data_IF_071287436401
#
_entry.id   IF_071287436401
#
_cell.length_a   1.000
_cell.length_b   1.000
_cell.length_c   1.000
_cell.angle_alpha   90.00
_cell.angle_beta   90.00
_cell.angle_gamma   90.00
#
_symmetry.space_group_name_H-M   'P 1'
#
loop_
_entity.id
_entity.type
_entity.pdbx_description
1 polymer ?
#
# COMPACT_ATOMS: atom_id res chain seq x y z
N UNK A 1 -28.25 6.80 -22.38
CA UNK A 1 -28.61 5.63 -21.66
C UNK A 1 -27.45 4.17 -21.84
N UNK A 2 -26.70 4.83 -20.74
CA UNK A 2 -25.50 3.25 -20.18
C UNK A 2 -25.88 2.89 -19.01
N UNK A 3 -26.39 1.63 -19.16
CA UNK A 3 -26.48 0.97 -17.88
C UNK A 3 -25.15 0.37 -17.33
N UNK A 4 -24.73 0.77 -16.02
CA UNK A 4 -23.64 0.61 -15.57
C UNK A 4 -24.21 -0.77 -14.50
N UNK A 5 -23.49 -1.77 -15.22
CA UNK A 5 -23.72 -3.07 -14.54
C UNK A 5 -22.59 -3.27 -13.16
N UNK A 6 -23.46 -3.03 -12.32
CA UNK A 6 -22.95 -4.02 -10.69
C UNK A 6 -22.52 -4.93 -11.08
N UNK A 7 -20.69 -5.51 -10.97
CA UNK A 7 -20.78 -6.95 -10.96
C UNK A 7 -20.41 -7.26 -9.48
N UNK A 8 -21.05 -7.97 -8.67
CA UNK A 8 -21.41 -8.50 -7.64
C UNK A 8 -20.88 -10.32 -8.09
N UNK A 9 -19.24 -10.22 -7.87
CA UNK A 9 -18.70 -11.57 -8.23
C UNK A 9 -18.90 -12.95 -6.51
N UNK A 10 -20.07 -13.61 -7.23
CA UNK A 10 -20.07 -14.08 -6.12
C UNK A 10 -19.39 -15.18 -6.13
N UNK A 11 -18.40 -15.55 -5.30
CA UNK A 11 -17.18 -16.24 -5.31
C UNK A 11 -17.78 -18.10 -4.78
N UNK A 12 -18.36 -19.03 -5.64
CA UNK A 12 -18.57 -20.39 -5.28
C UNK A 12 -17.26 -20.91 -4.97
N UNK A 13 -17.62 -21.46 -3.39
CA UNK A 13 -16.57 -22.35 -2.71
C UNK A 13 -17.04 -23.47 -3.10
N UNK A 14 -15.76 -23.78 -3.76
CA UNK A 14 -15.87 -25.20 -4.52
C UNK A 14 -15.37 -25.83 -3.33
N UNK A 15 -15.47 -27.65 -2.43
CA UNK A 15 -14.71 -27.45 -1.42
C UNK A 15 -14.13 -28.91 -1.93
N UNK A 16 -12.82 -28.83 -2.03
CA UNK A 16 -11.52 -30.01 -2.53
C UNK A 16 -11.58 -30.22 -1.10
N UNK A 17 -12.15 -32.06 -0.98
CA UNK A 17 -11.10 -33.15 -0.11
C UNK A 17 -10.25 -33.44 -0.72
N UNK A 18 -8.81 -32.79 0.26
CA UNK A 18 -8.03 -33.72 0.05
C UNK A 18 -7.76 -34.90 0.78
N UNK A 19 -7.15 -35.98 0.29
CA UNK A 19 -7.21 -37.12 1.22
C UNK A 19 -5.62 -36.55 1.35
N UNK A 20 -5.63 -36.94 3.23
CA UNK A 20 -4.10 -36.45 3.74
C UNK A 20 -3.48 -37.74 3.45
N UNK A 21 -2.14 -37.94 2.33
CA UNK A 21 -1.27 -38.78 2.92
C UNK A 21 -0.08 -38.20 3.41
N UNK A 22 -0.30 -38.88 4.99
CA UNK A 22 0.93 -38.62 5.45
C UNK A 22 2.61 -39.24 5.23
N UNK A 23 2.76 -38.52 3.88
CA UNK A 23 4.55 -38.83 3.93
C UNK A 23 5.56 -37.62 5.80
N UNK A 24 6.07 -38.38 5.84
CA UNK A 24 6.74 -37.34 6.94
C UNK A 24 8.08 -36.52 6.13
N UNK A 25 7.90 -35.26 6.20
CA UNK A 25 8.41 -34.63 5.24
C UNK A 25 10.42 -34.68 5.82
N UNK A 26 11.25 -35.20 4.69
CA UNK A 26 12.72 -35.02 4.86
C UNK A 26 12.60 -33.90 5.82
N UNK A 27 13.48 -33.90 6.80
CA UNK A 27 14.10 -32.42 7.48
C UNK A 27 14.89 -31.85 6.31
N UNK A 28 14.88 -30.60 5.65
CA UNK A 28 15.88 -29.97 4.89
C UNK A 28 16.55 -29.58 5.67
N UNK A 29 17.87 -29.96 5.27
CA UNK A 29 19.43 -29.38 6.25
C UNK A 29 19.09 -28.30 5.57
N UNK A 30 19.45 -27.30 7.60
CA UNK A 30 18.95 -25.69 7.36
C UNK A 30 19.71 -25.24 6.30
N UNK A 31 19.56 -24.70 5.35
CA UNK A 31 20.65 -23.58 4.96
C UNK A 31 20.46 -22.44 5.49
N UNK A 32 22.05 -22.12 5.66
CA UNK A 32 22.07 -21.26 6.64
C UNK A 32 21.78 -19.48 6.18
N UNK A 33 20.83 -19.18 6.64
CA UNK A 33 20.40 -18.05 6.54
C UNK A 33 21.08 -16.95 6.00
N UNK A 34 20.79 -16.42 4.89
CA UNK A 34 21.80 -15.96 4.21
C UNK A 34 22.36 -15.23 4.52
N UNK A 35 23.92 -14.20 4.59
CA UNK A 35 24.07 -13.42 5.07
C UNK A 35 23.79 -12.25 4.90
N UNK A 36 23.44 -11.47 5.67
CA UNK A 36 22.52 -10.15 5.31
C UNK A 36 23.37 -9.46 4.67
N UNK A 37 23.31 -9.21 2.96
CA UNK A 37 23.96 -8.79 2.13
C UNK A 37 23.77 -7.38 2.63
N UNK A 38 25.13 -7.07 2.39
CA UNK A 38 24.89 -5.52 2.82
C UNK A 38 24.37 -4.75 1.84
N UNK A 39 23.19 -3.56 1.69
CA UNK A 39 22.62 -3.29 0.41
C UNK A 39 23.73 -2.02 -0.33
N UNK A 40 23.39 -2.27 -1.94
CA UNK A 40 24.55 -1.36 -2.10
C UNK A 40 24.12 0.43 -1.63
N UNK A 41 25.25 1.02 -1.92
CA UNK A 41 24.75 2.20 -1.60
C UNK A 41 24.05 3.36 -2.05
N UNK A 42 23.51 2.71 -3.53
CA UNK A 42 22.37 3.23 -4.30
C UNK A 42 21.11 2.48 -3.98
N UNK A 43 21.06 1.81 -3.43
CA UNK A 43 19.41 0.89 -2.78
C UNK A 43 19.28 1.38 -1.59
N UNK A 44 20.69 1.94 -0.74
CA UNK A 44 20.47 2.31 0.75
C UNK A 44 19.32 3.79 0.39
N UNK A 45 20.56 4.78 -0.60
CA UNK A 45 20.13 6.18 -0.62
C UNK A 45 18.35 5.81 -1.26
N UNK A 46 18.09 5.10 -2.45
CA UNK A 46 16.61 4.83 -2.44
C UNK A 46 15.57 4.30 -1.53
N UNK A 47 16.06 3.83 -0.50
CA UNK A 47 15.52 3.51 0.51
C UNK A 47 15.31 4.82 1.81
N UNK A 48 16.03 5.43 1.88
CA UNK A 48 16.17 6.45 2.63
C UNK A 48 15.11 7.43 1.99
N UNK A 49 15.28 7.79 0.58
CA UNK A 49 14.03 8.53 -0.15
C UNK A 49 12.65 7.94 0.13
N UNK A 50 12.37 6.53 0.06
CA UNK A 50 11.11 6.40 0.69
C UNK A 50 10.62 6.62 2.37
N UNK A 51 12.02 5.90 2.90
CA UNK A 51 11.44 6.94 4.42
C UNK A 51 10.96 8.36 4.59
N UNK A 52 12.05 9.26 3.46
CA UNK A 52 11.57 10.55 3.94
C UNK A 52 10.28 10.80 3.14
N UNK A 53 10.42 9.78 1.94
CA UNK A 53 8.38 10.21 1.25
C UNK A 53 6.84 9.53 2.40
N UNK A 54 7.39 8.65 3.01
CA UNK A 54 6.21 8.27 3.86
C UNK A 54 6.21 8.96 5.23
N UNK A 55 7.07 9.14 6.05
CA UNK A 55 7.71 9.79 7.24
C UNK A 55 7.60 11.25 7.29
N UNK A 56 7.72 12.03 6.06
CA UNK A 56 7.83 13.25 6.03
C UNK A 56 6.80 13.66 5.32
N UNK A 57 7.32 13.11 4.05
CA UNK A 57 6.04 14.19 2.81
C UNK A 57 4.88 13.85 3.10
N UNK A 58 4.29 12.45 3.09
CA UNK A 58 2.85 11.73 3.00
C UNK A 58 2.22 12.10 4.69
N UNK A 59 3.09 11.68 5.50
CA UNK A 59 2.13 11.80 6.43
C UNK A 59 2.00 13.06 7.50
N UNK A 60 3.11 14.43 6.54
CA UNK A 60 2.71 15.56 6.63
C UNK A 60 2.29 16.45 5.10
N UNK A 61 1.85 15.64 4.51
CA UNK A 61 1.00 16.29 3.60
C UNK A 61 1.52 17.56 2.87
N UNK A 62 2.98 17.10 2.33
CA UNK A 62 4.07 18.46 1.96
C UNK A 62 3.94 18.17 0.12
N UNK A 63 3.01 17.79 -0.34
CA UNK A 63 2.56 17.24 -1.73
C UNK A 63 3.91 18.16 -2.75
N UNK A 64 4.11 19.49 -2.33
CA UNK A 64 5.08 20.21 -2.93
C UNK A 64 6.28 19.02 -3.04
N UNK A 65 6.29 18.50 -2.70
CA UNK A 65 7.51 17.63 -2.43
C UNK A 65 7.71 16.57 -3.03
N UNK A 66 6.84 16.08 -3.17
CA UNK A 66 6.35 14.49 -3.49
C UNK A 66 7.27 14.15 -4.64
N UNK A 67 7.72 15.09 -5.42
CA UNK A 67 8.49 15.22 -6.67
C UNK A 67 9.77 15.16 -6.43
N UNK A 68 10.55 14.56 -5.12
CA UNK A 68 11.62 14.35 -4.67
C UNK A 68 12.01 12.89 -4.76
N UNK A 69 10.84 12.01 -4.74
CA UNK A 69 10.88 10.97 -4.81
C UNK A 69 10.00 10.07 -5.77
N UNK A 70 9.35 10.83 -6.51
CA UNK A 70 8.25 10.45 -7.96
C UNK A 70 8.68 11.16 -8.72
N UNK A 71 8.18 10.43 -10.09
CA UNK A 71 8.36 11.18 -11.45
C UNK A 71 7.33 11.98 -11.97
N UNK A 72 7.37 12.92 -12.82
CA UNK A 72 6.22 13.46 -13.45
C UNK A 72 4.86 12.46 -13.96
N UNK A 73 5.67 11.59 -14.24
CA UNK A 73 4.44 10.68 -15.37
C UNK A 73 4.64 8.86 -14.67
N UNK A 74 4.64 8.87 -12.80
CA UNK A 74 4.82 7.93 -12.10
C UNK A 74 3.29 7.21 -12.51
N UNK A 75 3.23 6.15 -12.40
CA UNK A 75 2.49 5.15 -13.04
C UNK A 75 2.07 4.10 -11.31
N UNK A 76 1.08 4.79 -10.37
CA UNK A 76 0.35 3.72 -9.65
C UNK A 76 -0.45 2.38 -9.37
N UNK A 77 0.04 1.34 -9.10
CA UNK A 77 -1.07 0.12 -9.03
C UNK A 77 -1.27 0.44 -7.50
N UNK A 78 -2.64 0.58 -7.47
CA UNK A 78 -3.28 0.69 -6.29
C UNK A 78 -4.02 -0.60 -5.69
N UNK A 79 -4.28 -0.94 -4.53
CA UNK A 79 -4.70 -2.65 -3.94
C UNK A 79 -5.17 -3.64 -4.47
N UNK A 80 -6.35 -2.46 -5.10
CA UNK A 80 -8.11 -3.50 -6.38
C UNK A 80 -7.17 -3.82 -7.47
N UNK A 81 -6.10 -3.12 -8.01
CA UNK A 81 -5.21 -3.61 -9.39
C UNK A 81 -5.70 -2.29 -10.11
N UNK A 82 -6.67 -1.34 -9.74
CA UNK A 82 -6.70 -0.01 -10.93
C UNK A 82 -5.38 0.71 -10.96
N UNK A 83 -4.94 1.07 -12.08
CA UNK A 83 -3.55 2.28 -12.00
C UNK A 83 -4.14 3.36 -12.19
N UNK A 84 -3.82 4.40 -11.89
CA UNK A 84 -3.38 6.15 -11.96
C UNK A 84 -1.82 6.52 -12.38
N UNK A 85 -1.96 7.29 -13.64
CA UNK A 85 -1.03 7.86 -14.34
C UNK A 85 -0.29 9.45 -13.80
N UNK A 86 0.48 9.94 -13.63
CA UNK A 86 1.05 11.20 -13.27
C UNK A 86 1.00 11.73 -11.87
N UNK A 87 1.90 12.36 -11.28
CA UNK A 87 2.24 12.52 -9.99
C UNK A 87 0.56 13.68 -9.54
N UNK A 88 0.50 15.02 -10.19
CA UNK A 88 -0.71 15.68 -10.03
C UNK A 88 -2.06 14.96 -9.44
N UNK A 89 -1.67 13.21 -10.46
CA UNK A 89 -3.14 12.91 -10.27
C UNK A 89 -2.97 12.12 -9.13
N UNK A 90 -1.83 11.82 -8.10
CA UNK A 90 -1.26 10.72 -7.35
C UNK A 90 -1.40 11.56 -5.98
N UNK A 91 -1.12 13.18 -6.15
CA UNK A 91 -1.35 13.67 -5.38
C UNK A 91 -3.11 13.76 -4.72
N UNK A 92 -4.12 14.32 -5.75
CA UNK A 92 -5.29 14.17 -5.48
C UNK A 92 -5.72 13.47 -5.17
N UNK A 93 -5.21 11.91 -5.65
CA UNK A 93 -5.26 10.46 -4.35
C UNK A 93 -4.87 10.75 -3.16
N UNK A 94 -3.62 10.96 -3.06
CA UNK A 94 -3.17 10.81 -1.50
C UNK A 94 -4.19 11.99 -0.60
N UNK A 95 -4.66 12.83 -1.11
CA UNK A 95 -5.09 14.04 -0.27
C UNK A 95 -6.56 13.65 -0.05
N UNK A 96 -7.35 12.39 -1.12
CA UNK A 96 -8.63 11.98 -0.53
C UNK A 96 -8.77 10.86 0.73
N UNK A 97 -7.36 10.35 0.60
CA UNK A 97 -7.28 9.98 1.75
C UNK A 97 -7.41 10.77 3.55
N UNK A 98 -6.61 11.72 3.33
CA UNK A 98 -6.89 12.75 4.09
C UNK A 98 -8.47 13.48 4.70
N UNK A 99 -9.07 13.64 3.68
CA UNK A 99 -10.65 14.28 4.10
C UNK A 99 -11.07 13.49 4.99
N UNK A 100 -10.70 11.88 5.00
CA UNK A 100 -11.90 11.31 5.78
C UNK A 100 -10.90 11.08 7.42
N UNK A 101 -9.52 11.06 7.39
CA UNK A 101 -8.75 10.60 8.19
C UNK A 101 -7.42 11.66 8.07
N UNK A 102 -7.79 13.00 8.87
CA UNK A 102 -6.76 13.77 8.63
C UNK A 102 -5.33 13.62 9.37
N UNK A 103 -5.67 12.67 10.30
CA UNK A 103 -3.97 12.71 10.88
C UNK A 103 -3.70 10.98 10.50
N UNK A 104 -3.64 10.83 9.47
CA UNK A 104 -2.82 9.61 8.58
C UNK A 104 -1.87 9.74 8.90
N UNK A 105 -0.74 8.85 9.52
CA UNK A 105 0.70 8.81 9.97
C UNK A 105 1.38 7.24 9.43
N UNK A 106 2.33 7.44 8.69
CA UNK A 106 3.08 6.21 8.85
C UNK A 106 4.65 6.46 9.36
N UNK A 107 5.01 5.44 10.03
CA UNK A 107 6.15 6.26 11.16
C UNK A 107 7.07 5.27 10.98
N UNK A 108 7.23 4.12 10.13
CA UNK A 108 8.70 2.63 10.58
C UNK A 108 8.29 1.94 9.18
N UNK A 109 9.19 1.73 9.02
CA UNK A 109 9.30 0.51 7.79
C UNK A 109 10.38 -0.74 8.19
N UNK A 110 9.64 -1.72 9.21
CA UNK A 110 9.89 -2.55 9.45
C UNK A 110 10.62 -3.37 8.99
N UNK A 111 10.72 -3.56 7.68
CA UNK A 111 11.21 -4.49 6.88
C UNK A 111 11.67 -3.35 5.25
N UNK A 112 12.53 -3.53 5.11
CA UNK A 112 13.08 -3.06 3.96
C UNK A 112 13.92 -3.66 3.15
N UNK A 113 14.12 -3.50 1.92
CA UNK A 113 15.05 -4.36 0.79
C UNK A 113 15.00 -3.39 -0.76
N UNK A 114 15.91 -3.52 -1.27
CA UNK A 114 15.65 -3.52 -2.97
C UNK A 114 17.28 -4.19 -3.49
N UNK A 115 16.69 -4.27 -4.50
CA UNK A 115 17.56 -5.02 -5.40
C UNK A 115 17.36 -4.51 -7.07
N UNK A 116 18.71 -4.56 -7.64
CA UNK A 116 18.56 -3.52 -9.11
C UNK A 116 18.19 -2.31 -9.15
N UNK A 117 16.93 -1.78 -9.53
CA UNK A 117 16.43 -0.64 -9.79
C UNK A 117 14.72 -0.41 -8.93
N UNK A 118 14.78 -1.95 -8.14
CA UNK A 118 13.34 -1.93 -7.16
C UNK A 118 13.99 -1.86 -5.78
N UNK A 119 12.49 -1.08 -4.82
CA UNK A 119 12.63 -1.31 -3.93
C UNK A 119 11.39 -1.90 -2.90
N UNK A 120 11.51 -2.39 -1.53
CA UNK A 120 10.36 -3.05 -1.14
C UNK A 120 9.89 -2.65 0.13
N UNK A 121 8.80 -1.98 0.99
CA UNK A 121 9.12 -1.52 2.44
C UNK A 121 7.84 -1.77 3.24
N UNK A 122 7.98 -2.19 4.12
CA UNK A 122 6.28 -2.35 4.96
C UNK A 122 6.19 -1.47 5.94
N UNK A 123 5.21 -1.50 6.25
CA UNK A 123 4.69 0.14 6.87
C UNK A 123 3.73 -0.23 7.95
N UNK A 124 2.73 0.30 8.74
CA UNK A 124 1.41 0.72 9.30
C UNK A 124 1.25 1.87 9.10
N UNK A 125 -0.24 1.95 8.08
CA UNK A 125 -0.39 3.46 7.95
C UNK A 125 -1.36 3.53 9.33
N UNK A 126 -1.62 4.09 9.80
CA UNK A 126 -2.07 4.91 11.34
C UNK A 126 -3.26 5.75 11.03
N UNK A 127 -4.73 6.14 11.77
CA UNK A 127 -5.47 7.39 11.20
C UNK A 127 -6.69 7.23 12.18
N UNK A 128 -7.92 7.83 11.96
CA UNK A 128 -8.88 8.28 12.63
C UNK A 128 -9.99 8.40 11.66
N UNK A 129 -10.61 7.76 11.53
CA UNK A 129 -12.04 7.80 10.66
C UNK A 129 -12.95 8.59 11.30
N UNK A 130 -12.70 10.66 11.57
CA UNK A 130 -13.09 11.22 11.97
C UNK A 130 -14.27 12.23 10.97
N UNK A 131 -13.98 12.21 9.47
CA UNK A 131 -14.90 13.09 8.89
C UNK A 131 -15.43 12.29 7.81
N UNK A 132 -16.41 12.63 6.75
CA UNK A 132 -17.52 11.37 5.74
C UNK A 132 -16.34 11.55 5.06
N UNK A 133 -16.46 10.13 4.69
CA UNK A 133 -15.61 9.58 3.52
C UNK A 133 -16.26 9.43 2.18
N UNK A 134 -16.26 10.26 1.45
CA UNK A 134 -16.56 10.13 -0.42
C UNK A 134 -16.59 8.85 -0.86
N UNK A 135 -17.86 8.04 -1.20
CA UNK A 135 -17.84 6.76 -1.87
C UNK A 135 -18.21 6.78 -3.28
N UNK A 136 -18.24 8.20 -3.96
CA UNK A 136 -19.12 8.54 -5.23
C UNK A 136 -20.04 8.70 -5.35
N UNK A 137 -20.93 9.34 -6.81
CA UNK A 137 -22.30 9.64 -7.32
C UNK A 137 -22.62 10.39 -5.33
N UNK A 138 -22.07 10.83 -5.35
CA UNK A 138 -22.31 11.96 -3.76
C UNK A 138 -22.97 11.65 -2.44
N UNK A 139 -22.62 10.39 -2.52
CA UNK A 139 -22.46 9.53 -1.30
C UNK A 139 -21.52 9.24 -0.34
N UNK A 140 -21.64 9.02 0.64
CA UNK A 140 -21.05 9.33 2.04
C UNK A 140 -21.37 8.14 2.96
N UNK A 141 -19.93 7.91 3.63
CA UNK A 141 -20.08 6.68 4.68
C UNK A 141 -19.76 7.30 6.20
N UNK A 142 -20.67 7.84 7.17
CA UNK A 142 -20.28 8.52 7.70
C UNK A 142 -19.60 7.89 8.90
N UNK A 143 -18.55 9.08 9.60
CA UNK A 143 -17.39 8.81 10.32
C UNK A 143 -18.09 8.40 11.97
N UNK A 144 -17.14 7.02 12.52
CA UNK A 144 -17.39 6.34 13.30
C UNK A 144 -16.62 6.49 14.67
N UNK A 145 -15.46 7.29 14.15
CA UNK A 145 -14.55 7.93 15.55
C UNK A 145 -13.46 6.59 15.22
N UNK A 146 -13.70 5.63 14.84
CA UNK A 146 -12.82 4.26 15.17
C UNK A 146 -11.37 4.65 14.36
N UNK A 147 -10.33 4.15 15.45
CA UNK A 147 -8.91 4.01 14.78
C UNK A 147 -8.63 2.90 13.92
N UNK A 148 -7.77 3.18 12.89
CA UNK A 148 -7.16 2.04 12.10
C UNK A 148 -5.61 2.23 12.60
N UNK A 149 -5.35 0.87 12.32
CA UNK A 149 -3.92 0.30 11.93
C UNK A 149 -3.57 -0.67 10.90
N UNK A 150 -3.31 -0.20 9.96
CA UNK A 150 -3.46 -0.75 8.60
C UNK A 150 -1.89 -1.26 8.38
N UNK A 151 -2.24 -2.76 8.04
CA UNK A 151 -0.86 -3.11 7.48
C UNK A 151 -0.21 -2.70 5.96
N UNK A 152 0.83 -2.49 5.79
CA UNK A 152 1.07 -1.82 3.98
C UNK A 152 2.56 -2.56 3.61
N UNK A 153 2.43 -3.13 2.49
CA UNK A 153 3.38 -2.99 1.51
C UNK A 153 3.66 -2.09 0.36
N UNK A 154 4.72 -1.88 0.04
CA UNK A 154 5.07 -0.88 -1.00
C UNK A 154 6.40 -1.08 -1.78
N UNK A 155 6.16 -1.28 -3.46
CA UNK A 155 7.38 -1.35 -4.03
C UNK A 155 7.22 -0.50 -5.01
N UNK A 156 8.41 -0.13 -5.13
CA UNK A 156 8.82 1.24 -5.94
C UNK A 156 9.72 0.28 -6.91
N UNK A 157 9.24 0.85 -8.73
CA UNK A 157 10.73 0.94 -9.13
C UNK A 157 11.17 2.07 -9.78
N UNK A 158 12.31 1.92 -9.35
CA UNK A 158 13.35 3.66 -9.89
C UNK A 158 13.74 3.50 -11.16
N UNK A 159 13.70 4.59 -11.63
CA UNK A 159 14.44 5.45 -12.72
C UNK A 159 15.43 6.32 -12.34
N UNK A 160 16.41 6.06 -12.41
CA UNK A 160 17.44 6.84 -11.49
C UNK A 160 17.09 7.45 -10.23
N UNK A 161 16.89 8.72 -9.94
CA UNK A 161 16.40 9.23 -8.47
C UNK A 161 14.74 8.87 -8.18
N UNK A 162 14.10 8.83 -8.91
CA UNK A 162 12.91 8.87 -8.74
C UNK A 162 12.14 7.83 -9.14
N UNK A 163 11.09 6.80 -8.47
CA UNK A 163 10.42 5.74 -8.59
C UNK A 163 9.11 6.47 -10.41
N UNK A 164 9.25 5.59 -11.49
CA UNK A 164 8.48 5.80 -12.43
C UNK A 164 7.23 5.02 -11.76
N UNK A 165 7.30 3.79 -11.28
CA UNK A 165 5.95 3.11 -10.93
C UNK A 165 6.16 2.88 -9.42
N UNK A 166 4.85 2.63 -9.02
CA UNK A 166 4.58 2.12 -7.69
C UNK A 166 3.39 1.40 -7.58
N UNK A 167 3.65 0.33 -6.43
CA UNK A 167 2.73 -0.86 -6.01
C UNK A 167 2.11 -0.64 -4.78
N UNK A 168 1.25 -0.17 -4.46
CA UNK A 168 0.39 -0.27 -3.40
C UNK A 168 -0.35 -1.74 -2.54
N UNK A 169 0.06 -1.71 -1.52
CA UNK A 169 -0.88 -3.33 -1.06
C UNK A 169 -1.41 -2.98 0.31
N UNK A 170 -1.97 -3.18 0.79
CA UNK A 170 -3.15 -2.97 1.84
C UNK A 170 -4.35 -3.85 1.65
N UNK A 171 -4.77 -4.68 2.85
CA UNK A 171 -6.11 -5.21 2.64
C UNK A 171 -7.56 -4.00 3.22
N UNK A 172 -7.99 -3.59 1.62
CA UNK A 172 -9.50 -3.28 2.01
C UNK A 172 -10.54 -3.35 2.73
N UNK A 173 -10.55 -4.89 3.17
CA UNK A 173 -11.67 -5.51 3.96
C UNK A 173 -11.50 -5.12 5.40
N UNK A 174 -9.84 -5.24 5.70
CA UNK A 174 -9.39 -5.31 6.96
C UNK A 174 -9.41 -3.41 7.61
N UNK A 175 -9.31 -2.79 6.45
CA UNK A 175 -9.53 -1.47 6.99
C UNK A 175 -11.05 -1.27 6.90
N UNK A 176 -12.02 -1.39 6.24
CA UNK A 176 -13.09 -0.80 6.36
C UNK A 176 -14.09 -1.82 7.84
N UNK A 177 -13.47 -3.28 7.64
CA UNK A 177 -13.66 -3.62 9.34
C UNK A 177 -13.39 -2.84 10.48
N UNK A 178 -11.64 -2.48 10.55
CA UNK A 178 -11.38 -1.69 11.45
C UNK A 178 -12.03 -0.08 11.79
N UNK A 179 -12.60 0.66 10.85
CA UNK A 179 -13.32 1.70 10.47
C UNK A 179 -14.90 1.81 11.33
N UNK A 180 -15.24 -0.19 11.25
CA UNK A 180 -16.65 0.00 11.43
C UNK A 180 -17.65 -0.20 10.83
N UNK A 181 -17.23 -0.36 9.36
CA UNK A 181 -18.05 -0.01 8.15
C UNK A 181 -18.45 -1.16 7.73
N UNK A 182 -17.22 -2.06 7.72
CA UNK A 182 -17.38 -3.81 7.09
C UNK A 182 -17.70 -4.71 7.89
N UNK A 183 -19.14 -5.75 7.42
CA UNK A 183 -19.22 -6.52 8.03
C UNK A 183 -18.94 -7.90 7.84
#
# INVERSE_FOLDING_TARGET
>A
MNKVRSILAAVAIAAITIAANADTPAENPLTPAPKHERQSPSIEQKLRTFDTLDFDVFSNQKWERLHESHAKDIVITWPDGHETKGIDKHIDDLKALFVFAPDIQIKTHPIRFGSGTFTGVTGVMTGTFTTPMPVGEGKFIQPTGKRFALSMATIGHWSGKTMDHEWLFWDNQDFMKQIGVGQ
#
